data_IF_098870401951
#
_entry.id   IF_098870401951
#
_cell.length_a   1.000
_cell.length_b   1.000
_cell.length_c   1.000
_cell.angle_alpha   90.00
_cell.angle_beta   90.00
_cell.angle_gamma   90.00
#
_symmetry.space_group_name_H-M   'P 1'
#
loop_
_entity.id
_entity.type
_entity.pdbx_description
1 polymer ?
#
# COMPACT_ATOMS: atom_id res chain seq x y z
N UNK A 1 1.11 -23.53 1.72
CA UNK A 1 0.32 -22.60 1.21
C UNK A 1 0.49 -20.96 1.03
N UNK A 2 0.84 -20.27 0.57
CA UNK A 2 0.68 -19.01 0.89
C UNK A 2 -1.10 -18.51 1.53
N UNK A 3 -0.84 -17.90 2.82
CA UNK A 3 -2.36 -17.49 3.20
C UNK A 3 -2.66 -16.05 2.72
N UNK A 4 -3.81 -16.29 1.57
CA UNK A 4 -4.11 -14.82 0.95
C UNK A 4 -4.81 -13.67 2.38
N UNK A 5 -4.47 -12.52 2.23
CA UNK A 5 -4.78 -11.62 2.95
C UNK A 5 -5.96 -10.65 2.46
N UNK A 6 -6.34 -9.65 3.01
CA UNK A 6 -7.09 -8.93 2.53
C UNK A 6 -7.44 -7.67 3.27
N UNK A 7 -7.03 -6.83 2.64
CA UNK A 7 -7.12 -5.35 3.31
C UNK A 7 -8.22 -4.31 3.08
N UNK A 8 -8.50 -3.59 3.70
CA UNK A 8 -9.67 -2.36 3.81
C UNK A 8 -9.11 -1.30 3.71
N UNK A 9 -9.31 -0.18 3.15
CA UNK A 9 -9.40 0.67 2.82
C UNK A 9 -10.35 1.93 3.55
N UNK A 10 -9.57 2.72 4.50
CA UNK A 10 -9.87 3.51 5.69
C UNK A 10 -9.80 4.57 4.62
N UNK A 11 -10.89 5.55 4.97
CA UNK A 11 -11.61 7.06 4.17
C UNK A 11 -10.37 7.95 5.15
N UNK A 12 -9.39 8.47 3.96
CA UNK A 12 -9.36 9.75 4.83
C UNK A 12 -9.99 11.10 5.21
N UNK A 13 -11.32 10.96 4.77
CA UNK A 13 -12.24 11.95 4.81
C UNK A 13 -11.99 12.59 6.44
N UNK A 14 -11.83 13.61 6.43
CA UNK A 14 -11.96 14.32 7.94
C UNK A 14 -13.35 15.51 7.92
N UNK A 15 -14.15 14.54 7.46
CA UNK A 15 -15.94 15.11 7.45
C UNK A 15 -16.48 15.08 8.54
N UNK A 16 -17.52 15.55 8.85
CA UNK A 16 -18.28 15.40 10.54
C UNK A 16 -19.13 13.89 10.67
N UNK A 17 -19.06 13.28 11.22
CA UNK A 17 -19.16 12.14 11.52
C UNK A 17 -18.27 11.12 10.79
N UNK A 18 -16.80 11.11 10.45
CA UNK A 18 -15.51 10.59 9.85
C UNK A 18 -15.19 9.83 11.11
N UNK A 19 -15.05 8.54 11.25
CA UNK A 19 -14.20 7.82 12.38
C UNK A 19 -13.44 6.57 11.70
N UNK A 20 -12.46 7.20 11.15
CA UNK A 20 -11.45 6.21 10.66
C UNK A 20 -10.71 5.44 11.78
N UNK A 21 -10.72 5.90 12.74
CA UNK A 21 -10.81 4.40 13.96
C UNK A 21 -11.41 3.30 14.18
N UNK A 22 -13.12 3.83 14.14
CA UNK A 22 -14.57 2.87 14.18
C UNK A 22 -14.16 2.21 12.97
N UNK A 23 -13.89 2.59 11.63
CA UNK A 23 -13.61 1.91 10.25
C UNK A 23 -12.83 0.83 10.38
N UNK A 24 -11.36 0.58 11.22
CA UNK A 24 -10.46 0.25 11.21
C UNK A 24 -10.35 -0.87 12.49
N UNK A 25 -11.32 -0.47 13.08
CA UNK A 25 -11.68 -1.28 14.23
C UNK A 25 -12.67 -2.10 14.04
N UNK A 26 -13.61 -1.63 13.26
CA UNK A 26 -14.68 -2.74 12.47
C UNK A 26 -14.21 -3.51 11.46
N UNK A 27 -12.59 -3.34 10.78
CA UNK A 27 -12.08 -4.30 9.95
C UNK A 27 -11.70 -5.03 10.92
N UNK A 28 -10.96 -4.58 11.74
CA UNK A 28 -10.09 -5.76 12.95
C UNK A 28 -11.14 -7.14 13.76
N UNK A 29 -12.34 -6.35 13.54
CA UNK A 29 -13.12 -7.10 14.12
C UNK A 29 -13.59 -8.01 13.10
N UNK A 30 -13.65 -7.77 11.82
CA UNK A 30 -14.67 -8.38 11.16
C UNK A 30 -13.35 -9.75 10.37
N UNK A 31 -11.81 -9.60 11.30
CA UNK A 31 -10.86 -10.52 10.46
C UNK A 31 -10.59 -9.57 9.03
N UNK A 32 -10.09 -8.54 8.58
CA UNK A 32 -9.02 -8.44 7.97
C UNK A 32 -7.97 -8.18 8.37
N UNK A 33 -7.01 -8.41 7.30
CA UNK A 33 -5.59 -8.88 7.52
C UNK A 33 -5.11 -7.44 8.14
N UNK A 34 -4.83 -6.55 6.81
CA UNK A 34 -4.57 -5.08 7.29
C UNK A 34 -5.96 -4.12 7.05
N UNK A 35 -5.43 -2.86 7.15
CA UNK A 35 -6.13 -1.50 6.63
C UNK A 35 -4.84 -0.75 6.41
N UNK A 36 -5.73 -0.02 4.90
CA UNK A 36 -4.80 1.02 4.37
C UNK A 36 -5.54 2.28 4.20
N UNK A 37 -4.47 3.18 4.14
CA UNK A 37 -4.66 4.85 3.75
C UNK A 37 -4.22 5.54 2.44
N UNK A 38 -4.56 6.39 1.53
CA UNK A 38 -4.19 7.31 0.45
C UNK A 38 -3.58 8.11 1.03
N UNK A 39 -2.28 8.85 0.12
CA UNK A 39 -1.53 10.06 0.73
C UNK A 39 -1.98 11.39 -0.34
N UNK A 40 -2.95 11.26 -0.07
CA UNK A 40 -3.59 12.97 -0.55
C UNK A 40 -3.71 13.83 0.53
N UNK A 41 -2.65 14.95 0.04
CA UNK A 41 -2.68 16.28 0.92
C UNK A 41 -3.10 17.61 0.51
N UNK A 42 -3.51 17.78 -0.10
CA UNK A 42 -4.22 18.71 -1.03
C UNK A 42 -5.35 18.25 -1.59
N UNK A 43 -5.85 19.46 -1.48
CA UNK A 43 -7.36 19.89 -2.01
C UNK A 43 -8.30 20.18 -1.38
N UNK A 44 -9.58 21.24 -1.84
CA UNK A 44 -10.88 21.70 -1.29
C UNK A 44 -11.42 20.80 -0.15
N UNK A 45 -11.63 19.07 -0.51
CA UNK A 45 -12.20 17.94 0.40
C UNK A 45 -11.30 18.27 2.01
N UNK A 46 -11.87 18.48 3.09
CA UNK A 46 -11.55 17.99 4.35
C UNK A 46 -10.65 16.57 4.53
N UNK A 47 -9.50 16.83 4.32
CA UNK A 47 -8.83 15.34 4.88
C UNK A 47 -8.27 15.59 5.98
N UNK A 48 -7.76 14.34 6.70
CA UNK A 48 -6.24 13.87 7.28
C UNK A 48 -5.33 13.48 7.10
N UNK A 49 -4.26 13.94 7.69
CA UNK A 49 -3.10 13.76 7.03
C UNK A 49 -2.73 11.90 7.06
N UNK A 50 -2.15 11.25 6.30
CA UNK A 50 -2.19 10.12 6.12
C UNK A 50 -1.43 9.45 7.34
N UNK A 51 -0.11 9.73 7.46
CA UNK A 51 0.72 8.99 8.57
C UNK A 51 0.24 9.25 10.18
N UNK A 52 -0.51 10.51 10.53
CA UNK A 52 -1.07 10.53 11.38
C UNK A 52 -2.01 10.11 11.94
N UNK A 53 -3.04 9.99 10.97
CA UNK A 53 -4.28 8.86 11.32
C UNK A 53 -3.79 7.35 11.23
N UNK A 54 -3.12 7.21 10.36
CA UNK A 54 -2.89 5.74 10.50
C UNK A 54 -2.02 5.53 12.10
N UNK A 55 -1.30 6.05 12.15
CA UNK A 55 -0.56 6.24 13.66
C UNK A 55 -1.65 6.34 14.55
N UNK A 56 -2.89 7.18 14.61
CA UNK A 56 -4.15 7.36 15.56
C UNK A 56 -5.04 5.98 15.80
N UNK A 57 -4.85 5.33 14.59
CA UNK A 57 -5.77 3.89 14.47
C UNK A 57 -4.41 2.59 14.84
N UNK A 58 -3.50 2.68 14.71
CA UNK A 58 -2.56 1.79 15.26
C UNK A 58 -2.68 1.46 16.82
N UNK A 59 -2.61 2.98 17.23
CA UNK A 59 -2.54 3.37 19.06
C UNK A 59 -3.72 2.92 19.37
N UNK A 60 -4.99 2.71 18.51
CA UNK A 60 -6.53 1.95 18.67
C UNK A 60 -6.94 0.73 18.26
N UNK A 61 -5.80 0.11 17.94
CA UNK A 61 -6.36 -1.59 17.38
C UNK A 61 -5.18 -2.03 17.96
N UNK A 62 -5.46 -3.61 17.77
CA UNK A 62 -4.42 -4.53 18.53
C UNK A 62 -3.57 -5.53 17.24
N UNK A 63 -4.31 -5.74 16.55
CA UNK A 63 -3.96 -6.90 15.89
C UNK A 63 -3.35 -6.46 13.98
N UNK A 64 -4.72 -5.75 13.81
CA UNK A 64 -4.68 -5.60 12.43
C UNK A 64 -3.19 -4.72 11.85
N UNK A 65 -2.70 -4.93 11.30
CA UNK A 65 -1.68 -4.27 10.25
C UNK A 65 -1.98 -3.20 9.46
N UNK A 66 -0.90 -2.03 9.46
CA UNK A 66 -1.43 -0.84 8.96
C UNK A 66 -0.47 -0.54 7.96
N UNK A 67 -0.87 -0.20 7.08
CA UNK A 67 -0.34 -0.02 5.35
C UNK A 67 -0.28 1.35 4.86
N UNK A 68 0.38 2.15 4.77
CA UNK A 68 0.51 3.24 3.84
C UNK A 68 -0.08 2.75 2.33
N UNK A 69 -0.76 3.14 1.72
CA UNK A 69 -0.91 3.21 0.19
C UNK A 69 -1.21 4.61 -0.96
N UNK A 70 -0.11 4.89 -1.31
CA UNK A 70 0.73 4.64 -0.87
C UNK A 70 1.50 5.86 -0.28
N UNK A 71 2.34 6.01 0.24
CA UNK A 71 3.11 7.41 0.89
C UNK A 71 4.41 8.22 -0.41
N UNK A 72 3.51 9.12 -0.52
CA UNK A 72 4.52 10.00 -1.61
C UNK A 72 6.07 10.33 -0.79
N UNK A 73 6.82 9.51 -1.70
CA UNK A 73 7.95 9.91 -1.15
C UNK A 73 8.44 11.33 -1.43
N UNK A 74 8.40 12.42 -2.41
CA UNK A 74 8.57 13.58 -2.23
C UNK A 74 8.25 14.33 -0.83
N UNK A 75 6.82 13.88 -0.65
CA UNK A 75 6.46 14.72 0.78
C UNK A 75 7.65 15.04 1.99
N UNK A 76 8.39 13.51 2.37
CA UNK A 76 9.31 13.76 3.02
C UNK A 76 10.64 13.30 3.14
N UNK A 77 11.67 13.20 3.63
CA UNK A 77 12.68 13.52 3.77
C UNK A 77 12.80 11.96 3.98
N UNK A 78 13.65 11.30 3.15
CA UNK A 78 13.69 9.30 3.57
C UNK A 78 14.62 8.90 4.89
N UNK A 79 15.25 9.61 5.48
CA UNK A 79 15.84 8.81 6.27
C UNK A 79 15.11 9.76 7.49
N UNK A 80 14.40 10.50 7.26
CA UNK A 80 12.88 10.57 8.45
C UNK A 80 11.88 10.26 8.19
N UNK A 81 11.58 9.63 6.99
CA UNK A 81 10.53 8.78 6.95
C UNK A 81 11.04 6.84 7.08
N UNK A 82 12.36 6.44 7.20
CA UNK A 82 12.88 5.74 7.63
C UNK A 82 13.08 5.22 9.95
N UNK A 83 12.94 6.70 10.24
CA UNK A 83 13.03 6.61 11.64
C UNK A 83 11.79 6.70 11.87
N UNK A 84 10.76 7.33 11.08
CA UNK A 84 9.18 7.26 11.77
C UNK A 84 8.45 6.12 11.50
N UNK A 85 9.13 5.18 9.90
CA UNK A 85 8.39 3.87 9.92
C UNK A 85 8.94 2.84 11.25
N UNK A 86 10.31 3.29 11.79
CA UNK A 86 10.55 2.26 12.93
C UNK A 86 10.29 2.41 14.17
N UNK A 87 9.60 3.73 14.27
CA UNK A 87 9.23 4.25 15.85
C UNK A 87 7.72 3.50 15.73
N UNK A 88 6.63 3.90 14.55
CA UNK A 88 5.78 3.08 14.48
C UNK A 88 5.66 1.83 14.37
N UNK A 89 6.60 0.64 13.76
CA UNK A 89 6.57 -0.35 13.96
C UNK A 89 6.70 -0.39 15.27
N UNK A 90 7.94 -0.35 15.93
CA UNK A 90 8.13 -0.70 17.29
C UNK A 90 6.73 -0.42 18.43
N UNK A 91 5.99 0.80 18.35
CA UNK A 91 4.97 1.41 19.17
C UNK A 91 3.95 0.43 19.03
N UNK A 92 3.36 -0.18 17.56
CA UNK A 92 2.31 -0.95 16.95
C UNK A 92 2.99 -2.22 17.02
N UNK A 93 3.66 -2.62 17.46
CA UNK A 93 4.27 -4.47 17.78
C UNK A 93 4.24 -4.90 16.32
N UNK A 94 5.31 -4.12 15.43
CA UNK A 94 4.77 -5.10 14.17
C UNK A 94 4.47 -5.27 13.11
N UNK A 95 3.25 -3.71 13.35
CA UNK A 95 2.39 -3.64 12.52
C UNK A 95 2.22 -3.10 11.58
N UNK A 96 3.41 -2.31 10.77
CA UNK A 96 3.74 -1.36 9.53
C UNK A 96 3.48 -2.29 8.31
N UNK A 97 3.12 -1.91 7.26
CA UNK A 97 3.30 -2.09 5.95
C UNK A 97 3.71 -0.65 5.38
N UNK A 98 5.03 -0.38 5.32
CA UNK A 98 5.15 0.79 4.23
C UNK A 98 5.28 1.01 3.13
N UNK A 99 4.29 1.50 2.78
CA UNK A 99 3.83 1.19 1.04
C UNK A 99 3.90 2.44 0.57
N UNK A 100 5.09 2.87 -0.33
CA UNK A 100 5.60 3.62 -1.00
C UNK A 100 5.42 4.31 -2.52
N UNK A 101 5.55 5.61 -2.67
CA UNK A 101 5.02 5.58 -3.96
C UNK A 101 6.25 6.68 -4.75
N UNK A 102 6.21 7.21 -6.22
CA UNK A 102 6.81 8.48 -7.10
C UNK A 102 6.05 9.63 -6.31
N UNK A 103 5.08 9.71 -6.03
CA UNK A 103 3.58 10.93 -5.62
C UNK A 103 2.96 10.88 -7.46
N UNK A 104 1.85 11.36 -7.10
CA UNK A 104 0.75 11.35 -8.04
C UNK A 104 0.62 12.77 -8.60
N UNK A 105 0.37 13.90 -8.18
CA UNK A 105 0.15 14.95 -8.48
C UNK A 105 1.14 15.68 -8.70
N UNK A 106 1.61 16.34 -9.59
CA UNK A 106 2.64 17.44 -9.88
C UNK A 106 2.37 18.77 -8.65
N UNK A 107 0.81 18.60 -9.00
CA UNK A 107 0.24 20.31 -8.17
C UNK A 107 0.23 20.08 -7.03
N UNK A 108 -0.17 18.91 -6.77
CA UNK A 108 0.19 18.97 -4.90
C UNK A 108 1.50 19.47 -4.97
N UNK A 109 2.42 18.86 -5.46
CA UNK A 109 3.87 19.12 -4.77
C UNK A 109 4.14 20.53 -4.96
N UNK A 110 3.37 21.10 -6.00
CA UNK A 110 3.55 22.95 -6.10
C UNK A 110 3.15 23.56 -4.77
N UNK A 111 1.70 23.05 -4.76
CA UNK A 111 0.68 23.59 -3.84
C UNK A 111 1.53 23.78 -2.36
N UNK A 112 2.80 22.66 -2.32
CA UNK A 112 3.31 23.04 -0.76
C UNK A 112 5.07 23.45 -1.05
N UNK A 113 5.62 23.91 -1.91
CA UNK A 113 6.22 24.37 -1.97
C UNK A 113 7.97 23.45 -2.47
N UNK A 114 7.12 22.10 -3.10
CA UNK A 114 7.85 21.08 -3.15
C UNK A 114 7.77 21.07 -5.05
N UNK A 115 9.13 20.70 -5.12
CA UNK A 115 9.72 20.63 -6.65
C UNK A 115 8.84 19.41 -6.57
N UNK A 116 8.17 19.70 -8.47
CA UNK A 116 7.87 18.32 -9.26
C UNK A 116 8.93 17.66 -9.99
N UNK A 117 8.69 16.57 -9.96
CA UNK A 117 9.87 15.45 -10.18
C UNK A 117 9.44 15.18 -11.60
N UNK A 118 10.64 14.88 -12.35
CA UNK A 118 10.31 13.61 -13.59
C UNK A 118 9.79 12.74 -13.10
N UNK A 119 8.92 11.96 -14.12
CA UNK A 119 9.04 10.42 -13.94
C UNK A 119 10.31 9.71 -13.67
N UNK A 120 11.46 9.99 -14.37
CA UNK A 120 12.37 9.46 -13.91
C UNK A 120 12.99 10.00 -12.34
N UNK A 121 12.97 10.91 -12.10
CA UNK A 121 13.74 11.51 -10.94
C UNK A 121 12.25 10.84 -9.70
N UNK A 122 11.41 10.50 -10.00
CA UNK A 122 10.34 10.08 -9.10
C UNK A 122 10.79 8.55 -8.83
N UNK A 123 10.95 7.61 -9.88
CA UNK A 123 11.39 6.56 -9.78
C UNK A 123 12.61 6.19 -8.93
N UNK A 124 13.48 6.95 -9.59
CA UNK A 124 15.12 6.97 -8.68
C UNK A 124 14.90 7.47 -7.45
N UNK A 125 14.27 8.57 -7.14
CA UNK A 125 14.05 8.69 -5.69
C UNK A 125 12.92 8.04 -4.61
N UNK A 126 12.43 7.02 -5.61
CA UNK A 126 11.62 6.07 -4.30
C UNK A 126 12.76 4.71 -4.30
N UNK A 127 13.44 4.21 -5.24
CA UNK A 127 14.91 3.56 -5.18
C UNK A 127 15.67 3.71 -3.91
N UNK A 128 15.85 5.24 -3.89
CA UNK A 128 17.33 5.44 -3.14
C UNK A 128 16.54 5.85 -1.96
N UNK A 129 15.11 5.49 -1.62
CA UNK A 129 14.51 6.05 -0.40
C UNK A 129 14.20 4.68 0.46
N UNK A 130 14.22 3.76 -0.44
CA UNK A 130 13.96 1.90 -0.03
C UNK A 130 15.74 1.87 0.67
N UNK A 131 16.40 2.10 -0.30
CA UNK A 131 17.62 1.80 -0.16
C UNK A 131 18.15 2.52 1.34
N UNK A 132 17.76 3.83 1.29
CA UNK A 132 18.33 4.61 2.82
C UNK A 132 17.20 4.22 3.71
N UNK A 133 15.89 3.44 3.80
CA UNK A 133 15.26 2.68 4.86
C UNK A 133 16.06 1.87 5.01
N UNK A 134 16.26 0.86 4.54
CA UNK A 134 16.92 -0.77 4.78
C UNK A 134 18.42 -0.64 5.24
N UNK A 135 19.54 0.58 4.34
CA UNK A 135 20.69 1.03 5.63
C UNK A 135 20.38 1.50 6.82
N UNK A 136 19.66 2.26 6.57
CA UNK A 136 19.53 2.74 8.19
C UNK A 136 19.22 2.08 9.31
N UNK A 137 17.88 0.89 8.94
CA UNK A 137 17.17 -0.46 9.69
C UNK A 137 18.24 -1.28 10.41
N UNK A 138 19.83 -1.29 9.29
CA UNK A 138 20.49 -2.55 8.90
C UNK A 138 22.13 -2.14 9.57
N UNK A 139 22.56 -0.85 9.50
CA UNK A 139 23.34 -0.48 9.85
C UNK A 139 23.54 0.30 10.90
N UNK A 140 25.01 0.49 11.38
CA UNK A 140 25.29 1.40 12.75
C UNK A 140 25.42 2.45 12.53
N UNK A 141 25.70 2.76 10.99
CA UNK A 141 26.15 4.65 10.43
C UNK A 141 25.94 4.14 9.07
N UNK A 142 24.92 4.65 8.91
CA UNK A 142 25.08 4.94 7.19
C UNK A 142 25.19 5.93 6.33
N UNK A 143 25.72 5.89 5.10
CA UNK A 143 25.82 6.78 4.35
C UNK A 143 25.62 6.61 2.79
N UNK A 144 25.03 7.20 2.34
CA UNK A 144 23.98 7.37 1.09
C UNK A 144 24.26 8.46 0.24
N UNK A 145 25.13 8.38 -0.86
CA UNK A 145 25.69 9.29 -1.94
C UNK A 145 24.37 9.35 -3.14
N UNK A 146 23.07 9.30 -3.05
CA UNK A 146 22.42 9.27 -4.05
C UNK A 146 22.37 10.66 -4.64
N UNK A 147 21.69 10.84 -6.19
CA UNK A 147 21.33 11.69 -6.86
C UNK A 147 20.29 12.68 -6.42
N UNK A 148 19.37 12.34 -5.46
CA UNK A 148 18.18 13.25 -5.07
C UNK A 148 17.41 12.78 -3.35
N UNK A 149 18.77 12.03 -2.85
CA UNK A 149 18.45 12.15 -1.65
C UNK A 149 20.31 11.79 -0.90
N UNK A 150 20.40 12.36 0.33
CA UNK A 150 21.86 11.63 0.71
C UNK A 150 21.67 11.62 1.97
N UNK A 151 22.25 10.68 2.59
CA UNK A 151 22.45 10.39 4.35
C UNK A 151 24.23 10.67 4.62
N UNK A 152 24.83 10.98 5.52
CA UNK A 152 25.97 11.38 5.76
C UNK A 152 26.31 10.63 7.42
N UNK A 153 26.95 9.30 7.72
CA UNK A 153 26.87 8.66 8.63
C UNK A 153 25.92 8.49 9.22
N UNK A 154 24.83 8.55 9.25
CA UNK A 154 23.71 9.09 9.88
C UNK A 154 23.25 7.58 10.92
N UNK A 155 22.35 7.69 11.76
CA UNK A 155 22.37 6.79 12.74
C UNK A 155 21.04 7.08 13.28
N UNK A 156 20.25 5.62 13.42
CA UNK A 156 18.99 5.37 13.75
C UNK A 156 18.75 4.52 15.26
N UNK A 157 18.52 4.83 16.09
CA UNK A 157 18.34 3.69 17.26
C UNK A 157 16.83 4.23 17.94
N UNK A 158 16.46 2.93 18.20
CA UNK A 158 17.08 1.54 18.14
C UNK A 158 16.58 1.03 16.74
N UNK A 159 17.11 -0.15 16.39
CA UNK A 159 17.13 -0.50 15.08
C UNK A 159 15.61 -1.52 15.05
N UNK A 160 14.93 -1.17 13.94
CA UNK A 160 13.38 -2.54 13.90
C UNK A 160 14.25 -3.72 14.19
N UNK A 161 13.16 -3.74 15.18
CA UNK A 161 12.85 -6.07 16.02
C UNK A 161 12.27 -6.33 15.01
N UNK A 162 11.44 -5.70 14.23
CA UNK A 162 10.82 -6.72 13.03
C UNK A 162 11.03 -6.23 11.48
N UNK A 163 11.06 -7.37 10.49
CA UNK A 163 10.86 -6.85 8.90
C UNK A 163 9.81 -6.03 9.34
N UNK A 164 9.83 -4.97 8.87
CA UNK A 164 9.57 -3.66 7.73
C UNK A 164 8.97 -3.81 6.76
N UNK A 165 8.05 -4.65 5.35
CA UNK A 165 7.59 -4.98 4.36
C UNK A 165 7.63 -3.27 3.69
N UNK A 166 8.23 -3.13 2.57
CA UNK A 166 8.09 -1.66 2.00
C UNK A 166 7.42 -2.28 0.67
N UNK A 167 6.52 -1.87 0.27
CA UNK A 167 5.40 -2.07 -0.89
C UNK A 167 5.55 -1.00 -1.81
N UNK A 168 5.76 -1.09 -3.06
CA UNK A 168 5.63 0.02 -4.30
C UNK A 168 4.85 -0.15 -5.05
N UNK A 169 4.08 1.81 -5.12
CA UNK A 169 3.07 1.29 -5.75
C UNK A 169 3.61 2.14 -7.54
N UNK A 170 3.36 0.75 -8.20
CA UNK A 170 4.45 1.04 -9.72
C UNK A 170 3.58 0.86 -10.70
N UNK A 171 3.73 1.55 -11.79
CA UNK A 171 3.23 0.96 -13.11
C UNK A 171 4.55 1.00 -14.81
N UNK A 172 5.19 2.08 -14.24
CA UNK A 172 6.00 1.95 -15.78
C UNK A 172 7.02 0.81 -15.78
N UNK A 173 7.53 0.28 -16.91
CA UNK A 173 8.61 -0.75 -16.72
C UNK A 173 10.01 -0.13 -15.95
N UNK A 174 10.29 1.13 -15.76
CA UNK A 174 11.85 1.53 -15.10
C UNK A 174 11.22 1.21 -13.54
N UNK A 175 10.00 1.31 -13.32
CA UNK A 175 9.62 1.54 -12.09
C UNK A 175 8.92 0.23 -11.79
N UNK A 176 8.41 -0.60 -12.29
CA UNK A 176 8.35 -2.21 -11.73
C UNK A 176 9.80 -2.66 -11.51
N UNK A 177 11.13 -2.51 -12.60
CA UNK A 177 12.26 -3.52 -12.45
C UNK A 177 13.14 -2.37 -11.13
N UNK A 178 12.25 -1.04 -10.62
CA UNK A 178 12.99 -0.84 -9.82
C UNK A 178 12.60 -1.94 -8.30
N UNK A 179 10.92 -1.96 -8.34
CA UNK A 179 10.15 -2.65 -7.84
C UNK A 179 11.11 -4.08 -7.23
N UNK A 180 11.44 -4.96 -8.48
CA UNK A 180 11.94 -6.06 -8.21
C UNK A 180 12.95 -5.94 -7.58
N UNK A 181 14.09 -5.04 -7.78
CA UNK A 181 15.57 -4.98 -7.42
C UNK A 181 15.23 -4.79 -5.77
N UNK A 182 14.45 -3.91 -5.07
CA UNK A 182 14.84 -3.03 -3.83
C UNK A 182 13.15 -3.69 -2.63
N UNK A 183 11.58 -4.11 -3.21
CA UNK A 183 10.58 -4.31 -2.42
C UNK A 183 10.31 -5.51 -2.09
N UNK A 184 9.58 -5.35 -1.30
CA UNK A 184 9.02 -6.60 -0.81
C UNK A 184 7.77 -7.12 -1.05
N UNK A 185 7.14 -5.86 -1.72
CA UNK A 185 5.94 -5.95 -2.33
C UNK A 185 5.54 -5.22 -3.77
N UNK A 186 4.30 -5.69 -4.28
CA UNK A 186 3.83 -4.91 -5.66
C UNK A 186 2.65 -4.29 -5.49
N UNK A 187 1.80 -3.36 -5.19
CA UNK A 187 0.59 -2.98 -4.84
C UNK A 187 -0.17 -1.67 -5.65
N UNK A 188 -0.32 -1.97 -7.07
CA UNK A 188 -1.26 -1.60 -8.10
C UNK A 188 -2.30 -1.62 -7.76
N UNK A 189 -3.08 -0.27 -8.32
CA UNK A 189 -5.08 -0.12 -8.23
C UNK A 189 -5.66 -0.72 -9.97
N UNK A 190 -6.13 -1.56 -9.71
CA UNK A 190 -7.12 -1.52 -10.80
C UNK A 190 -7.15 -1.14 -11.86
N UNK A 191 -7.49 0.36 -11.75
CA UNK A 191 -7.41 1.30 -12.41
C UNK A 191 -6.50 1.60 -13.72
N UNK A 192 -5.02 1.50 -12.96
CA UNK A 192 -3.67 1.65 -13.70
C UNK A 192 -3.28 0.35 -14.27
N UNK A 193 -3.67 -0.32 -14.18
CA UNK A 193 -3.02 -1.78 -13.87
C UNK A 193 -4.19 -3.17 -14.26
N UNK A 194 -5.02 -3.31 -15.29
CA UNK A 194 -6.00 -4.06 -15.70
C UNK A 194 -5.55 -5.13 -15.74
N UNK A 195 -6.33 -6.13 -15.64
CA UNK A 195 -6.50 -7.22 -15.77
C UNK A 195 -5.34 -8.54 -16.97
N UNK A 196 -5.58 -8.04 -18.31
CA UNK A 196 -4.70 -7.84 -18.95
C UNK A 196 -3.45 -7.50 -18.92
N UNK A 197 -2.84 -6.67 -18.35
CA UNK A 197 -1.60 -5.85 -18.13
C UNK A 197 -0.60 -6.35 -16.98
N UNK A 198 -1.35 -7.24 -16.42
CA UNK A 198 -0.31 -7.99 -14.82
C UNK A 198 0.58 -8.62 -15.25
N UNK A 199 0.33 -9.77 -16.36
CA UNK A 199 1.23 -10.87 -16.35
C UNK A 199 2.43 -9.89 -16.77
N UNK A 200 2.36 -9.28 -18.24
CA UNK A 200 3.78 -8.48 -18.37
C UNK A 200 4.21 -7.71 -17.38
N UNK A 201 3.45 -6.78 -16.79
CA UNK A 201 3.83 -6.18 -15.36
C UNK A 201 4.20 -6.81 -14.23
N UNK A 202 3.88 -7.94 -14.00
CA UNK A 202 4.58 -8.94 -13.07
C UNK A 202 6.01 -9.72 -13.44
N UNK A 203 6.03 -9.80 -14.52
CA UNK A 203 7.27 -10.55 -15.17
C UNK A 203 8.51 -9.58 -15.14
N UNK A 204 8.06 -8.08 -15.18
CA UNK A 204 9.31 -7.44 -15.58
C UNK A 204 9.61 -6.74 -13.89
N UNK A 205 8.72 -7.11 -12.86
CA UNK A 205 8.95 -7.28 -11.33
C UNK A 205 9.74 -8.74 -11.41
N UNK A 206 9.54 -9.55 -11.49
CA UNK A 206 10.07 -10.77 -11.38
C UNK A 206 11.79 -11.41 -12.17
N UNK A 207 11.42 -10.72 -13.03
CA UNK A 207 12.76 -10.68 -14.15
C UNK A 207 13.79 -9.57 -13.39
N UNK A 208 13.77 -8.30 -13.22
CA UNK A 208 14.22 -7.58 -12.46
C UNK A 208 14.67 -8.12 -10.48
N UNK A 209 14.15 -8.75 -10.16
CA UNK A 209 14.67 -9.55 -8.98
C UNK A 209 15.55 -10.66 -9.26
N UNK A 210 15.23 -11.35 -10.03
CA UNK A 210 16.49 -12.30 -10.39
C UNK A 210 17.98 -12.23 -11.01
N UNK A 211 17.43 -10.75 -11.67
CA UNK A 211 18.80 -10.14 -12.18
C UNK A 211 19.53 -9.72 -10.98
N UNK A 212 18.90 -9.07 -9.94
CA UNK A 212 19.40 -8.78 -8.73
C UNK A 212 19.63 -9.67 -7.88
N UNK A 213 19.39 -10.75 -7.89
CA UNK A 213 19.97 -11.92 -7.31
C UNK A 213 18.75 -12.31 -5.86
N UNK A 214 18.13 -11.68 -6.16
CA UNK A 214 16.60 -12.16 -5.38
C UNK A 214 15.70 -13.03 -5.64
N UNK A 215 15.15 -13.93 -4.58
CA UNK A 215 13.99 -15.08 -4.59
C UNK A 215 12.57 -14.05 -5.19
N UNK A 216 12.01 -14.04 -6.30
CA UNK A 216 11.06 -13.69 -7.22
C UNK A 216 9.45 -14.05 -6.37
N UNK A 217 9.60 -15.39 -5.48
CA UNK A 217 8.90 -15.15 -4.51
C UNK A 217 8.89 -14.41 -2.88
N UNK A 218 9.73 -13.73 -2.69
CA UNK A 218 9.53 -12.98 -1.39
C UNK A 218 9.09 -11.57 -2.00
N UNK A 219 8.42 -11.68 -2.97
CA UNK A 219 7.42 -10.09 -3.59
C UNK A 219 5.76 -10.28 -3.51
N UNK A 220 5.27 -9.93 -2.69
CA UNK A 220 4.06 -9.92 -2.30
C UNK A 220 3.05 -9.19 -3.28
N UNK A 221 2.53 -9.91 -4.35
CA UNK A 221 1.66 -9.07 -5.16
C UNK A 221 0.55 -8.46 -4.30
N UNK A 222 -0.16 -7.35 -4.31
CA UNK A 222 -1.12 -6.96 -3.61
C UNK A 222 -2.42 -6.47 -4.39
N UNK A 223 -3.39 -6.52 -4.98
CA UNK A 223 -4.36 -5.59 -5.50
C UNK A 223 -4.93 -4.73 -5.13
N UNK A 224 -5.05 -3.29 -5.23
CA UNK A 224 -6.04 -2.52 -4.98
C UNK A 224 -6.94 -2.65 -5.59
N UNK A 225 -8.40 -2.89 -5.14
CA UNK A 225 -9.40 -3.14 -5.90
C UNK A 225 -10.62 -2.10 -5.82
N UNK A 226 -11.41 -1.30 -6.80
CA UNK A 226 -12.46 -0.76 -6.01
C UNK A 226 -13.74 -1.78 -6.04
N UNK A 227 -14.93 -2.26 -5.19
CA UNK A 227 -15.64 -2.98 -4.64
C UNK A 227 -16.98 -2.73 -3.90
N UNK A 228 -17.74 -3.15 -4.96
CA UNK A 228 -19.08 -3.24 -4.33
C UNK A 228 -20.17 -4.13 -4.28
N UNK A 229 -20.70 -4.44 -3.44
CA UNK A 229 -21.53 -6.39 -3.56
C UNK A 229 -22.93 -5.48 -3.24
N UNK A 230 -23.68 -5.77 -4.45
CA UNK A 230 -24.49 -5.86 -4.87
C UNK A 230 -25.50 -6.33 -6.14
N UNK A 231 -26.69 -6.92 -5.15
CA UNK A 231 -27.77 -7.72 -6.02
C UNK A 231 -27.89 -6.90 -7.45
N UNK A 232 -27.82 -6.20 -7.38
CA UNK A 232 -28.37 -5.06 -8.38
C UNK A 232 -27.32 -4.20 -9.00
N UNK A 233 -26.37 -4.11 -9.16
CA UNK A 233 -25.17 -3.49 -9.51
C UNK A 233 -25.16 -3.58 -10.85
N UNK A 234 -25.00 -2.18 -11.31
CA UNK A 234 -24.91 -1.66 -12.73
C UNK A 234 -23.40 -2.09 -13.11
N UNK A 235 -22.85 -2.47 -14.21
CA UNK A 235 -21.50 -2.85 -14.30
C UNK A 235 -21.02 -1.24 -14.60
N UNK A 236 -19.88 -0.83 -13.95
CA UNK A 236 -19.09 0.38 -14.23
C UNK A 236 -17.46 0.29 -13.99
N UNK A 237 -16.84 0.75 -15.28
CA UNK A 237 -15.76 0.53 -15.36
C UNK A 237 -14.72 0.84 -13.74
N UNK A 238 -14.00 -0.03 -13.90
CA UNK A 238 -12.86 0.20 -12.57
C UNK A 238 -14.02 -0.31 -11.30
N UNK A 239 -14.83 -0.71 -11.41
CA UNK A 239 -15.33 -1.33 -10.44
C UNK A 239 -15.98 -2.77 -10.51
N UNK A 240 -15.32 -3.31 -9.61
CA UNK A 240 -15.94 -5.24 -8.90
C UNK A 240 -16.97 -4.84 -8.06
N UNK A 241 -18.12 -5.13 -9.58
CA UNK A 241 -19.30 -5.04 -8.74
C UNK A 241 -20.34 -6.58 -8.98
N UNK A 242 -21.56 -6.89 -8.29
CA UNK A 242 -22.13 -7.44 -8.63
C UNK A 242 -23.18 -8.24 -7.20
N UNK A 243 -23.60 -9.48 -7.23
CA UNK A 243 -24.05 -10.21 -6.50
C UNK A 243 -22.33 -10.44 -5.50
N UNK A 244 -22.64 -11.45 -4.18
CA UNK A 244 -21.56 -11.53 -3.70
C UNK A 244 -20.93 -12.81 -4.39
N UNK A 245 -21.45 -13.98 -4.81
CA UNK A 245 -20.58 -15.09 -5.58
C UNK A 245 -20.01 -14.67 -6.93
N UNK A 246 -20.32 -13.37 -7.62
CA UNK A 246 -20.11 -12.64 -8.75
C UNK A 246 -18.55 -11.99 -7.91
N UNK A 247 -18.88 -11.49 -7.37
CA UNK A 247 -17.39 -10.63 -6.74
C UNK A 247 -16.64 -11.56 -6.47
N UNK A 248 -16.77 -12.51 -5.62
CA UNK A 248 -16.11 -13.49 -4.80
C UNK A 248 -15.30 -14.20 -6.36
N UNK A 249 -15.67 -15.07 -7.70
CA UNK A 249 -15.23 -15.23 -8.61
C UNK A 249 -14.78 -14.11 -9.36
N UNK A 250 -14.89 -13.07 -9.44
CA UNK A 250 -13.78 -12.36 -9.60
C UNK A 250 -13.05 -12.22 -9.16
N UNK A 251 -12.96 -11.70 -8.07
CA UNK A 251 -11.04 -11.63 -7.00
C UNK A 251 -10.29 -13.15 -7.43
N UNK A 252 -11.22 -14.12 -6.62
CA UNK A 252 -10.91 -15.65 -7.08
C UNK A 252 -9.70 -15.94 -8.61
N UNK A 253 -10.12 -15.34 -9.98
CA UNK A 253 -9.93 -14.91 -11.31
C UNK A 253 -8.33 -13.91 -10.77
N UNK A 254 -8.42 -13.44 -10.05
CA UNK A 254 -6.66 -12.61 -9.86
C UNK A 254 -5.99 -13.15 -9.09
N UNK A 255 -6.30 -14.16 -8.52
CA UNK A 255 -4.70 -15.19 -7.74
C UNK A 255 -4.09 -15.93 -9.19
N UNK A 256 -5.11 -15.95 -10.20
CA UNK A 256 -4.17 -16.96 -11.30
C UNK A 256 -3.29 -15.87 -11.62
N UNK A 257 -3.57 -14.47 -11.75
CA UNK A 257 -2.84 -13.39 -12.12
C UNK A 257 -1.80 -13.16 -10.99
N UNK A 258 -1.19 -14.36 -10.04
CA UNK A 258 -0.78 -14.25 -9.15
C UNK A 258 -0.28 -13.18 -8.08
N UNK A 259 -1.46 -12.24 -7.48
CA UNK A 259 -1.82 -11.63 -6.27
C UNK A 259 -1.84 -13.05 -5.23
N UNK A 260 -1.25 -12.39 -4.49
CA UNK A 260 -1.82 -12.89 -3.19
C UNK A 260 -2.76 -12.18 -1.84
N UNK A 261 -2.40 -10.91 -1.96
CA UNK A 261 -3.38 -10.02 -1.50
C UNK A 261 -4.10 -9.20 -2.23
N UNK A 262 -5.51 -8.64 -1.39
CA UNK A 262 -6.71 -7.76 -2.18
C UNK A 262 -6.66 -6.71 -0.82
N UNK A 263 -6.29 -5.20 -1.49
CA UNK A 263 -6.86 -4.08 -1.19
C UNK A 263 -8.27 -3.66 -1.14
N UNK A 264 -9.08 -3.83 -0.47
CA UNK A 264 -10.80 -2.99 -0.72
C UNK A 264 -10.70 -1.69 -1.03
N UNK A 265 -11.21 -1.27 -1.36
CA UNK A 265 -11.74 0.36 -1.63
C UNK A 265 -13.20 0.28 -2.10
N UNK A 266 -14.23 0.74 -0.98
CA UNK A 266 -15.72 0.25 -0.77
C UNK A 266 -16.19 1.76 -2.09
N UNK A 267 -16.83 1.10 -2.95
CA UNK A 267 -17.94 2.38 -3.88
C UNK A 267 -18.87 2.80 -3.00
N UNK A 268 -19.58 3.76 -3.18
CA UNK A 268 -20.83 4.05 -2.74
C UNK A 268 -20.90 4.46 -0.80
N UNK A 269 -22.06 4.90 -0.49
CA UNK A 269 -22.05 5.77 0.77
C UNK A 269 -21.71 4.58 2.51
N UNK A 270 -22.60 3.32 1.52
CA UNK A 270 -23.05 2.33 2.95
C UNK A 270 -21.62 1.09 3.34
N UNK A 271 -20.55 2.28 3.42
CA UNK A 271 -19.38 1.56 3.73
C UNK A 271 -19.28 0.32 4.94
N UNK A 272 -20.41 0.38 6.29
CA UNK A 272 -20.09 -0.29 6.88
C UNK A 272 -20.66 -1.65 6.50
N UNK A 273 -22.00 -1.43 5.51
CA UNK A 273 -22.78 -2.81 4.83
C UNK A 273 -21.17 -3.45 4.13
N UNK A 274 -21.12 -2.59 3.37
CA UNK A 274 -20.02 -3.21 2.56
C UNK A 274 -19.14 -3.68 3.22
N UNK A 275 -18.96 -3.31 4.30
CA UNK A 275 -17.34 -4.01 5.27
C UNK A 275 -17.64 -5.21 5.72
N UNK A 276 -19.41 -5.31 6.18
CA UNK A 276 -19.46 -6.76 6.59
C UNK A 276 -20.00 -7.86 5.71
N UNK A 277 -20.03 -7.08 4.68
CA UNK A 277 -21.03 -8.06 3.82
C UNK A 277 -19.70 -8.92 2.48
N UNK A 278 -18.54 -7.68 2.43
CA UNK A 278 -17.56 -8.15 2.07
C UNK A 278 -16.52 -9.23 3.31
N UNK A 279 -16.55 -9.02 4.44
CA UNK A 279 -16.28 -10.57 5.07
C UNK A 279 -16.72 -11.47 5.31
N UNK A 280 -17.97 -11.44 5.22
CA UNK A 280 -18.97 -12.61 5.22
C UNK A 280 -19.34 -13.35 4.23
N UNK A 281 -19.51 -12.77 3.16
CA UNK A 281 -20.43 -13.44 2.20
C UNK A 281 -19.05 -13.59 0.99
N UNK A 282 -17.83 -12.70 0.95
CA UNK A 282 -16.99 -12.77 0.09
C UNK A 282 -15.43 -13.20 0.03
N UNK A 283 -14.84 -12.50 0.73
CA UNK A 283 -13.63 -13.43 1.57
C UNK A 283 -13.66 -15.04 2.08
N UNK A 284 -14.65 -14.97 2.55
CA UNK A 284 -15.04 -17.09 2.25
C UNK A 284 -15.02 -17.77 1.35
N UNK A 285 -15.76 -17.40 0.65
CA UNK A 285 -15.53 -17.67 -1.12
C UNK A 285 -14.43 -17.85 -1.74
N UNK A 286 -13.45 -16.96 -2.06
CA UNK A 286 -12.36 -16.11 -2.21
C UNK A 286 -11.25 -17.34 -1.49
N UNK A 287 -11.20 -17.26 -0.47
CA UNK A 287 -10.75 -18.38 0.32
C UNK A 287 -10.60 -20.03 -0.26
N UNK A 288 -12.03 -20.21 -0.20
CA UNK A 288 -12.49 -21.49 -0.57
C UNK A 288 -12.29 -21.76 -1.79
N UNK A 289 -11.78 -20.79 -3.12
CA UNK A 289 -11.62 -21.09 -4.38
C UNK A 289 -10.01 -20.92 -4.40
N UNK A 290 -9.17 -21.11 -3.41
CA UNK A 290 -7.80 -21.10 -3.62
C UNK A 290 -6.98 -22.63 -3.34
#
# INVERSE_FOLDING_TARGET
MTTIQFGLNVSTAATPGADPVADARMAEELGFDFVSANDHLHGTDPRFETWTMLSWIAANTSRIRVATRVLGVPYRNPAVTAKMAESFDRLSGGRLILGMGGGASDDEFRAFGLEARSPRDKVDGMEEAVRIARGLWSERSFTFGGRLSRTESAQIEPKPSHHIPIWLGTYGDRALAATGRVADGWIPSFDYAPPERIPAMRDRILGAARDAGREPDEITCVYNVVVRVDERAVPEPGVVSGPPAAVADRIAGFLQLGFAAFNFILAGPDRDEQTARLAREVIPAVRAAA
#
